data_IF_764015547513
#
_entry.id   IF_764015547513
#
_cell.length_a   1.000
_cell.length_b   1.000
_cell.length_c   1.000
_cell.angle_alpha   90.00
_cell.angle_beta   90.00
_cell.angle_gamma   90.00
#
_symmetry.space_group_name_H-M   'P 1'
#
loop_
_entity.id
_entity.type
_entity.pdbx_description
1 polymer ?
#
# COMPACT_ATOMS: atom_id res chain seq x y z
N UNK A 1 -2.69 -39.17 7.04
CA UNK A 1 -1.68 -38.39 8.16
C UNK A 1 -0.46 -38.62 7.71
N UNK A 2 0.23 -39.74 6.68
CA UNK A 2 1.48 -39.65 6.34
C UNK A 2 1.91 -38.83 5.16
N UNK A 3 1.09 -38.12 4.02
CA UNK A 3 1.06 -37.21 3.37
C UNK A 3 1.41 -35.91 3.72
N UNK A 4 1.32 -35.45 4.68
CA UNK A 4 0.99 -34.15 5.58
C UNK A 4 2.54 -33.58 5.94
N UNK A 5 3.24 -34.57 6.37
CA UNK A 5 4.33 -34.67 6.66
C UNK A 5 5.61 -34.77 6.12
N UNK A 6 5.50 -35.26 4.63
CA UNK A 6 6.28 -35.21 3.41
C UNK A 6 6.09 -33.86 2.37
N UNK A 7 5.03 -33.16 2.58
CA UNK A 7 4.86 -31.83 1.77
C UNK A 7 5.82 -30.97 2.95
N UNK A 8 5.79 -30.95 4.07
CA UNK A 8 6.15 -29.91 5.35
C UNK A 8 7.82 -30.33 5.19
N UNK A 9 8.72 -31.28 5.38
CA UNK A 9 9.98 -31.42 5.14
C UNK A 9 10.46 -30.61 3.84
N UNK A 10 9.86 -30.79 2.74
CA UNK A 10 10.08 -30.29 1.45
C UNK A 10 10.36 -28.95 1.30
N UNK A 11 9.64 -28.09 2.20
CA UNK A 11 8.83 -26.40 2.22
C UNK A 11 10.27 -26.04 2.99
N UNK A 12 10.96 -27.05 4.44
CA UNK A 12 11.94 -26.44 5.13
C UNK A 12 13.32 -26.71 4.50
N UNK A 13 13.10 -27.58 4.28
CA UNK A 13 14.79 -27.87 2.80
C UNK A 13 14.65 -27.09 2.08
N UNK A 14 14.08 -26.01 1.51
CA UNK A 14 13.99 -25.45 0.48
C UNK A 14 14.51 -24.07 0.61
N UNK A 15 13.92 -23.98 2.22
CA UNK A 15 14.13 -22.63 2.65
C UNK A 15 16.03 -22.34 3.20
N UNK A 16 16.45 -23.75 3.49
CA UNK A 16 17.65 -23.60 4.19
C UNK A 16 19.17 -23.92 3.59
N UNK A 17 18.69 -24.36 2.51
CA UNK A 17 20.04 -24.21 1.32
C UNK A 17 19.74 -22.58 0.42
N UNK A 18 20.81 -21.80 1.24
CA UNK A 18 20.89 -20.52 0.20
C UNK A 18 21.88 -20.96 -0.44
N UNK A 19 22.04 -20.68 -1.82
CA UNK A 19 23.43 -21.42 -3.15
C UNK A 19 24.18 -20.28 -2.86
N UNK A 20 25.26 -20.21 -3.09
CA UNK A 20 26.01 -19.40 -3.54
C UNK A 20 25.78 -19.04 -5.01
N UNK A 21 26.45 -17.41 -5.13
CA UNK A 21 26.11 -16.62 -6.17
C UNK A 21 25.87 -17.52 -7.19
N UNK A 22 26.76 -18.21 -7.89
CA UNK A 22 26.76 -18.77 -8.97
C UNK A 22 26.31 -19.56 -9.47
N UNK A 23 24.86 -19.92 -8.76
CA UNK A 23 24.13 -21.16 -9.00
C UNK A 23 22.60 -20.77 -8.70
N UNK A 24 22.87 -19.47 -8.41
CA UNK A 24 21.39 -18.48 -8.61
C UNK A 24 20.19 -18.76 -9.74
N UNK A 25 20.69 -18.61 -10.72
CA UNK A 25 20.15 -18.88 -11.97
C UNK A 25 19.87 -19.81 -12.84
N UNK A 26 20.06 -21.44 -12.42
CA UNK A 26 18.99 -22.44 -11.94
C UNK A 26 17.95 -22.68 -11.20
N UNK A 27 18.55 -22.48 -9.46
CA UNK A 27 17.89 -22.56 -9.03
C UNK A 27 16.09 -21.49 -9.30
N UNK A 28 16.69 -20.54 -9.88
CA UNK A 28 15.24 -19.42 -10.10
C UNK A 28 14.55 -20.48 -11.05
N UNK A 29 14.56 -21.03 -12.51
CA UNK A 29 13.76 -22.39 -13.36
C UNK A 29 13.24 -22.87 -12.20
N UNK A 30 13.89 -23.71 -11.58
CA UNK A 30 13.60 -24.68 -10.77
C UNK A 30 12.50 -24.66 -9.54
N UNK A 31 12.66 -23.40 -8.79
CA UNK A 31 11.56 -22.72 -8.01
C UNK A 31 10.79 -22.26 -8.91
N UNK A 32 10.60 -21.96 -9.87
CA UNK A 32 9.66 -21.78 -10.76
C UNK A 32 8.69 -22.89 -10.95
N UNK A 33 9.36 -23.84 -11.62
CA UNK A 33 8.61 -24.94 -12.15
C UNK A 33 7.55 -25.89 -10.73
N UNK A 34 8.02 -25.46 -9.41
CA UNK A 34 7.50 -25.51 -8.50
C UNK A 34 6.38 -25.21 -7.89
N UNK A 35 6.71 -23.97 -8.13
CA UNK A 35 5.43 -22.96 -7.57
C UNK A 35 4.43 -22.72 -8.51
N UNK A 36 4.76 -23.41 -10.04
CA UNK A 36 3.78 -23.42 -11.15
C UNK A 36 2.87 -24.75 -10.82
N UNK A 37 3.30 -26.06 -10.24
CA UNK A 37 2.79 -27.08 -10.35
C UNK A 37 1.67 -26.96 -9.25
N UNK A 38 2.43 -26.52 -7.69
CA UNK A 38 1.71 -26.51 -6.73
C UNK A 38 0.35 -25.35 -6.63
N UNK A 39 0.71 -24.21 -7.98
CA UNK A 39 -0.69 -23.49 -7.82
C UNK A 39 -1.50 -24.49 -8.78
N UNK A 40 -0.98 -25.53 -9.23
CA UNK A 40 -2.24 -25.73 -10.29
C UNK A 40 -2.97 -26.93 -9.67
N UNK A 41 -2.43 -27.61 -8.34
CA UNK A 41 -3.28 -28.39 -7.12
C UNK A 41 -3.80 -27.98 -6.59
N UNK A 42 -3.40 -26.15 -6.01
CA UNK A 42 -3.92 -25.58 -4.80
C UNK A 42 -5.47 -25.06 -5.74
N UNK A 43 -5.49 -24.95 -6.99
CA UNK A 43 -6.41 -24.37 -7.86
C UNK A 43 -7.70 -25.65 -7.77
N UNK A 44 -7.20 -26.90 -8.01
CA UNK A 44 -8.02 -27.54 -8.43
C UNK A 44 -8.57 -28.28 -7.08
N UNK A 45 -8.04 -27.75 -5.45
CA UNK A 45 -8.76 -28.04 -4.56
C UNK A 45 -9.62 -27.24 -3.81
N UNK A 46 -10.23 -25.76 -4.66
CA UNK A 46 -10.43 -25.11 -3.66
C UNK A 46 -10.18 -24.06 -3.40
N UNK A 47 -8.70 -24.48 -2.91
CA UNK A 47 -7.68 -23.92 -1.83
C UNK A 47 -7.38 -22.22 -2.21
N UNK A 48 -8.20 -21.56 -2.64
CA UNK A 48 -7.96 -20.35 -3.43
C UNK A 48 -8.29 -19.04 -2.32
N UNK A 49 -9.16 -19.88 -1.18
CA UNK A 49 -9.27 -18.92 -0.21
C UNK A 49 -8.06 -18.44 0.54
N UNK A 50 -7.21 -19.81 0.49
CA UNK A 50 -5.68 -19.91 1.02
C UNK A 50 -4.75 -18.93 0.88
N UNK A 51 -5.17 -18.54 -0.34
CA UNK A 51 -4.17 -17.92 -1.06
C UNK A 51 -4.22 -16.19 -0.51
N UNK A 52 -5.74 -16.58 -0.86
CA UNK A 52 -5.57 -14.78 -0.04
C UNK A 52 -5.89 -14.65 1.26
N UNK A 53 -5.78 -15.39 2.05
CA UNK A 53 -5.43 -15.20 3.58
C UNK A 53 -3.69 -14.71 4.05
N UNK A 54 -3.49 -15.69 3.13
CA UNK A 54 -1.73 -15.50 3.00
C UNK A 54 -1.19 -14.03 2.98
N UNK A 55 -1.75 -13.73 1.52
CA UNK A 55 -1.54 -12.32 1.16
C UNK A 55 -2.00 -10.97 1.96
N UNK A 56 -2.87 -11.38 2.55
CA UNK A 56 -3.70 -10.34 4.14
C UNK A 56 -2.76 -10.63 5.18
N UNK A 57 -1.96 -11.61 4.94
CA UNK A 57 -1.25 -11.85 7.11
C UNK A 57 -0.11 -11.11 6.47
N UNK A 58 0.71 -11.25 4.87
CA UNK A 58 1.96 -10.87 4.62
C UNK A 58 2.45 -9.18 4.88
N UNK A 59 1.00 -8.90 4.06
CA UNK A 59 0.47 -7.39 4.05
C UNK A 59 0.68 -6.69 5.70
N UNK A 60 -0.35 -7.17 6.05
CA UNK A 60 -0.10 -7.38 7.92
C UNK A 60 0.90 -6.98 8.25
N UNK A 61 1.81 -8.04 8.33
CA UNK A 61 3.41 -8.24 8.85
C UNK A 61 4.26 -7.16 8.45
N UNK A 62 3.95 -6.65 7.12
CA UNK A 62 4.84 -6.16 6.72
C UNK A 62 4.64 -4.09 6.97
N UNK A 63 3.20 -4.33 7.57
CA UNK A 63 2.44 -2.63 8.08
C UNK A 63 2.86 -2.81 8.70
N UNK A 64 2.95 -3.94 9.80
CA UNK A 64 3.25 -3.18 11.14
C UNK A 64 4.95 -3.24 11.70
N UNK A 65 5.28 -3.53 11.02
CA UNK A 65 6.99 -3.26 11.26
C UNK A 65 7.32 -1.94 10.45
N UNK A 66 6.80 -1.52 9.59
CA UNK A 66 6.97 -0.20 8.97
C UNK A 66 5.87 0.93 9.84
N UNK A 67 5.03 0.58 10.05
CA UNK A 67 4.14 1.57 10.83
C UNK A 67 3.40 1.17 12.09
N UNK A 68 4.22 2.49 13.04
CA UNK A 68 3.16 2.07 14.27
C UNK A 68 2.33 2.72 14.67
N UNK A 69 1.19 1.84 15.18
CA UNK A 69 -0.34 2.88 15.53
C UNK A 69 -0.39 3.15 16.52
N UNK A 70 -0.14 4.30 17.18
CA UNK A 70 -0.67 4.91 18.56
C UNK A 70 -2.15 5.46 18.44
N UNK A 71 -2.75 6.01 19.72
CA UNK A 71 -4.11 7.01 19.87
C UNK A 71 -4.22 7.79 19.24
N UNK A 72 -2.95 8.91 19.15
CA UNK A 72 -3.06 10.04 19.03
C UNK A 72 -2.09 10.36 17.91
N UNK A 73 -1.24 9.28 17.21
CA UNK A 73 -0.50 9.55 16.58
C UNK A 73 0.09 7.93 15.15
N UNK A 74 0.58 7.77 14.39
CA UNK A 74 1.13 7.23 13.79
C UNK A 74 2.68 7.42 13.27
N UNK A 75 3.39 6.33 13.59
CA UNK A 75 5.01 6.43 13.56
C UNK A 75 5.22 5.36 12.48
N UNK A 76 5.66 6.40 11.17
CA UNK A 76 6.55 5.74 10.21
C UNK A 76 7.93 5.08 10.74
N UNK A 77 8.20 4.52 10.72
CA UNK A 77 9.98 4.33 10.21
C UNK A 77 10.13 4.06 8.83
N UNK A 78 11.24 4.74 8.53
CA UNK A 78 11.32 5.08 7.09
C UNK A 78 13.19 4.86 6.87
N UNK A 79 14.14 3.69 6.53
CA UNK A 79 15.45 3.65 5.98
C UNK A 79 15.75 4.25 5.29
N UNK A 80 16.56 5.29 5.77
CA UNK A 80 17.17 6.10 4.62
C UNK A 80 19.16 6.02 4.93
N UNK A 81 20.00 4.92 3.99
CA UNK A 81 20.74 4.39 4.12
C UNK A 81 20.71 3.47 4.89
N UNK A 82 22.10 3.96 6.18
CA UNK A 82 21.84 2.62 7.23
C UNK A 82 20.83 3.33 8.32
N UNK A 83 20.58 4.02 7.84
CA UNK A 83 19.81 4.99 9.83
C UNK A 83 18.66 4.64 9.56
N UNK A 84 17.66 4.26 10.64
CA UNK A 84 15.96 4.18 10.76
C UNK A 84 15.51 5.83 11.49
N UNK A 85 14.95 6.35 10.78
CA UNK A 85 13.90 7.51 11.04
C UNK A 85 12.74 7.50 11.12
N UNK A 86 12.46 8.45 11.69
CA UNK A 86 10.97 8.10 12.68
C UNK A 86 9.66 9.72 11.69
N UNK A 87 8.73 9.26 10.68
CA UNK A 87 7.70 10.24 10.83
C UNK A 87 7.03 10.07 11.53
N UNK A 88 6.34 11.55 12.44
CA UNK A 88 5.22 11.14 13.62
C UNK A 88 4.14 11.81 12.66
N UNK A 89 2.82 11.61 12.31
CA UNK A 89 2.15 12.07 11.76
C UNK A 89 0.87 11.97 13.01
N UNK A 90 0.07 13.33 13.09
CA UNK A 90 -0.90 13.45 13.96
C UNK A 90 -2.18 12.60 13.30
N UNK A 91 -2.61 11.75 13.88
CA UNK A 91 -4.04 10.96 13.76
C UNK A 91 -4.96 12.10 13.72
N UNK A 92 -5.71 12.55 12.88
CA UNK A 92 -7.16 13.18 13.20
C UNK A 92 -8.26 12.07 12.84
N UNK A 93 -9.29 11.95 13.93
CA UNK A 93 -10.30 11.02 14.35
C UNK A 93 -11.46 11.78 13.74
N UNK A 94 -12.60 11.28 12.72
CA UNK A 94 -13.53 11.46 12.60
C UNK A 94 -13.52 11.43 10.60
N UNK A 95 -15.05 11.57 10.61
CA UNK A 95 -15.19 11.56 9.16
C UNK A 95 -14.35 12.09 8.27
N UNK A 96 -14.39 11.82 7.56
CA UNK A 96 -13.21 12.56 6.25
C UNK A 96 -14.65 13.63 5.66
N UNK A 97 -13.73 15.05 5.91
CA UNK A 97 -14.95 16.24 5.27
C UNK A 97 -14.73 16.30 4.12
N UNK A 98 -13.98 15.41 2.88
CA UNK A 98 -13.87 15.97 1.32
C UNK A 98 -14.65 14.58 1.11
N UNK A 99 -15.68 14.95 -0.01
CA UNK A 99 -16.90 14.22 0.17
C UNK A 99 -16.22 13.56 -1.49
N UNK A 100 -16.22 14.18 -2.22
CA UNK A 100 -15.48 13.61 -3.71
C UNK A 100 -14.26 15.45 -4.19
N UNK A 101 -14.04 14.30 -5.10
CA UNK A 101 -12.86 14.91 -5.97
C UNK A 101 -12.60 14.83 -7.26
N UNK A 102 -13.10 15.89 -8.53
CA UNK A 102 -13.09 15.26 -9.33
C UNK A 102 -12.18 16.06 -10.12
N UNK A 103 -11.91 15.79 -11.33
CA UNK A 103 -11.01 16.46 -12.84
C UNK A 103 -11.66 17.31 -13.70
N UNK A 104 -11.00 18.12 -14.43
CA UNK A 104 -11.89 19.11 -15.45
C UNK A 104 -12.83 18.44 -16.44
N UNK A 105 -12.61 16.73 -16.65
CA UNK A 105 -13.71 16.24 -17.07
C UNK A 105 -14.71 15.24 -16.61
N UNK A 106 -14.78 15.91 -15.06
CA UNK A 106 -15.74 15.39 -14.23
C UNK A 106 -15.73 13.69 -13.78
N UNK A 107 -14.45 13.41 -13.63
CA UNK A 107 -14.10 12.25 -13.24
C UNK A 107 -14.03 11.99 -11.76
N UNK A 108 -14.11 10.71 -10.87
CA UNK A 108 -13.73 10.92 -9.74
C UNK A 108 -11.99 10.58 -9.55
N UNK A 109 -11.75 11.85 -8.80
CA UNK A 109 -9.65 11.58 -8.53
C UNK A 109 -9.68 11.23 -7.02
N UNK A 110 -10.72 11.33 -6.61
CA UNK A 110 -10.28 11.16 -5.15
C UNK A 110 -9.07 10.11 -4.66
N UNK A 111 -9.32 9.48 -4.86
CA UNK A 111 -8.74 8.01 -4.81
C UNK A 111 -6.89 8.47 -4.49
N UNK A 112 -6.56 9.11 -5.85
CA UNK A 112 -5.55 9.13 -6.28
C UNK A 112 -5.10 10.65 -6.08
N UNK A 113 -5.52 11.14 -5.62
CA UNK A 113 -5.00 12.84 -5.01
C UNK A 113 -5.06 12.49 -3.36
N UNK A 114 -5.64 11.64 -2.47
CA UNK A 114 -6.09 11.26 -1.36
C UNK A 114 -4.37 10.34 -0.79
N UNK A 115 -3.55 9.88 -1.88
CA UNK A 115 -2.56 8.87 -1.87
C UNK A 115 -1.74 10.43 -1.48
N UNK A 116 -1.35 11.43 -2.17
CA UNK A 116 -0.44 12.42 -1.94
C UNK A 116 -0.52 13.44 -0.69
N UNK A 117 -2.11 13.51 -0.18
CA UNK A 117 -2.47 14.28 0.66
C UNK A 117 -1.69 13.62 2.26
N UNK A 118 -2.11 12.29 2.33
CA UNK A 118 -1.67 11.72 3.38
C UNK A 118 -2.08 11.47 4.33
N UNK A 119 -2.59 10.97 5.83
CA UNK A 119 -3.64 10.41 6.38
C UNK A 119 -3.99 12.01 7.15
N UNK A 120 -3.33 13.06 7.04
CA UNK A 120 -3.69 14.57 7.75
C UNK A 120 -4.63 15.17 6.47
N UNK A 121 -4.64 15.17 5.18
CA UNK A 121 -5.18 15.44 3.96
C UNK A 121 -4.94 17.06 3.88
N UNK A 122 -3.51 17.28 4.09
CA UNK A 122 -2.96 18.46 4.28
C UNK A 122 -1.60 18.45 3.51
N UNK A 123 -1.22 17.15 2.60
CA UNK A 123 -0.41 17.41 1.57
C UNK A 123 1.49 17.51 2.31
N UNK A 124 0.60 16.88 3.45
CA UNK A 124 2.58 17.07 4.64
C UNK A 124 2.94 18.43 4.82
N UNK A 125 2.01 19.52 4.21
CA UNK A 125 2.29 21.07 4.65
C UNK A 125 2.63 21.67 3.58
N UNK A 126 3.20 20.65 2.50
CA UNK A 126 3.48 21.40 1.07
C UNK A 126 2.64 22.35 0.25
N UNK A 127 2.87 22.90 -0.20
CA UNK A 127 2.48 23.88 -1.00
C UNK A 127 1.75 23.07 -2.77
N UNK A 128 0.61 22.72 -3.18
CA UNK A 128 0.65 21.36 -4.34
C UNK A 128 -0.22 22.35 -5.29
N UNK A 129 -0.06 22.39 -6.83
CA UNK A 129 -1.21 22.65 -7.93
C UNK A 129 -1.21 21.13 -8.05
N UNK A 130 -2.72 21.38 -8.89
CA UNK A 130 -3.24 20.55 -9.45
C UNK A 130 -2.37 20.27 -10.68
N UNK A 131 -1.60 21.00 -11.54
CA UNK A 131 -0.80 20.58 -12.02
C UNK A 131 0.52 19.72 -11.35
N UNK A 132 1.08 19.90 -10.29
CA UNK A 132 1.86 18.90 -9.80
C UNK A 132 1.27 17.38 -9.41
N UNK A 133 0.32 17.28 -9.69
CA UNK A 133 -0.76 16.04 -9.38
C UNK A 133 -0.97 15.32 -11.04
N UNK A 134 -0.79 16.48 -11.84
CA UNK A 134 -0.86 15.70 -13.41
C UNK A 134 -2.22 16.17 -14.01
N UNK A 135 -3.37 17.30 -13.24
CA UNK A 135 -4.48 17.38 -13.46
C UNK A 135 -4.37 19.10 -13.93
N UNK A 136 -5.24 19.43 -14.57
CA UNK A 136 -5.35 20.68 -15.45
C UNK A 136 -6.65 21.82 -13.90
N UNK A 137 -7.46 21.17 -13.48
CA UNK A 137 -7.94 21.57 -12.62
C UNK A 137 -8.37 20.36 -12.06
N UNK A 138 -8.94 20.64 -10.54
CA UNK A 138 -9.22 19.91 -9.46
C UNK A 138 -10.12 20.33 -8.62
N UNK A 139 -11.20 19.96 -8.32
CA UNK A 139 -13.10 20.44 -7.54
C UNK A 139 -13.13 19.62 -6.57
N UNK A 140 -12.72 19.86 -5.49
CA UNK A 140 -12.95 19.19 -4.18
C UNK A 140 -14.49 20.09 -3.54
N UNK A 141 -15.34 18.45 -3.16
CA UNK A 141 -16.65 18.76 -2.77
C UNK A 141 -16.81 18.55 -1.38
N UNK A 142 -17.41 19.06 -0.53
CA UNK A 142 -17.05 18.60 0.88
C UNK A 142 -18.45 18.28 1.35
N UNK A 143 -18.73 17.36 2.64
CA UNK A 143 -19.81 16.80 3.41
C UNK A 143 -20.48 18.09 3.28
N UNK A 144 -20.35 19.51 3.80
CA UNK A 144 -21.12 20.48 3.92
C UNK A 144 -22.02 20.99 2.36
N UNK A 145 -21.53 20.42 1.43
CA UNK A 145 -22.02 20.53 0.07
C UNK A 145 -21.32 22.09 -0.80
N UNK A 146 -20.08 22.50 -0.06
CA UNK A 146 -19.69 23.86 -0.41
C UNK A 146 -18.64 22.42 -1.43
N UNK A 147 -18.12 23.32 -2.77
CA UNK A 147 -17.28 22.61 -3.54
C UNK A 147 -16.18 24.13 -3.84
N UNK A 148 -15.19 23.82 -4.06
CA UNK A 148 -14.24 24.58 -4.25
C UNK A 148 -13.07 24.02 -5.56
N UNK A 149 -13.11 24.86 -6.59
CA UNK A 149 -12.31 24.71 -7.74
C UNK A 149 -11.02 25.37 -8.09
N UNK A 150 -10.30 24.26 -8.11
CA UNK A 150 -8.73 25.16 -8.28
C UNK A 150 -8.17 24.64 -9.40
N UNK A 151 -7.66 26.04 -10.10
CA UNK A 151 -7.24 25.83 -11.77
C UNK A 151 -5.29 25.61 -11.74
N UNK A 152 -5.25 24.78 -12.69
CA UNK A 152 -3.92 24.01 -12.77
C UNK A 152 -2.36 25.28 -12.23
N UNK A 153 -2.51 26.18 -11.93
CA UNK A 153 -1.71 27.06 -11.19
C UNK A 153 -1.94 27.44 -9.71
N UNK A 154 -3.06 27.03 -9.44
CA UNK A 154 -3.61 27.52 -8.21
C UNK A 154 -3.30 26.69 -7.06
N UNK A 155 -2.50 27.51 -6.06
CA UNK A 155 -2.70 26.55 -4.86
C UNK A 155 -3.72 25.69 -3.83
N UNK A 156 -4.06 24.47 -3.96
CA UNK A 156 -4.82 23.66 -3.91
C UNK A 156 -4.68 24.23 -1.81
N UNK A 157 -5.23 24.61 -0.92
CA UNK A 157 -5.81 25.20 0.21
C UNK A 157 -6.69 24.74 0.37
N UNK A 158 -6.69 23.02 1.03
CA UNK A 158 -7.61 22.55 1.46
C UNK A 158 -7.98 22.35 3.21
N UNK A 159 -9.10 23.54 3.58
CA UNK A 159 -9.48 23.92 4.78
C UNK A 159 -9.45 22.49 5.82
N UNK A 160 -8.37 22.70 6.40
CA UNK A 160 -8.38 21.35 7.64
C UNK A 160 -9.11 22.41 8.61
N UNK A 161 -10.11 22.36 8.76
CA UNK A 161 -10.74 22.69 10.40
C UNK A 161 -10.88 21.73 11.29
#
# INVERSE_FOLDING_TARGET
>A
MWLYLGILSAIVICWYVVPTPSKALVATRQACFVIGEVCKVINRHGLGLCLLWTKQIIANQIGNRLVEMHHHHYIIHYPYGVTWYKIIVPRRRGPCLIDTVTDGDNNDVKKDVFAYMGPSHNFHGVTVTPSMLGYDSLTFTYISGEANTFAGTDIVSVSSY
#
